data_IF_093134873874
#
_entry.id   IF_093134873874
#
_cell.length_a   1.000
_cell.length_b   1.000
_cell.length_c   1.000
_cell.angle_alpha   90.00
_cell.angle_beta   90.00
_cell.angle_gamma   90.00
#
_symmetry.space_group_name_H-M   'P 1'
#
loop_
_entity.id
_entity.type
_entity.pdbx_description
1 polymer ?
#
# COMPACT_ATOMS: atom_id res chain seq x y z
N UNK A 1 -14.33 -4.59 23.38
CA UNK A 1 -14.77 -3.52 24.12
C UNK A 1 -14.00 -2.43 23.21
N UNK A 2 -15.61 -2.00 23.01
CA UNK A 2 -15.46 -0.50 21.71
C UNK A 2 -15.04 0.82 22.35
N UNK A 3 -13.81 0.91 21.64
CA UNK A 3 -13.23 2.09 22.20
C UNK A 3 -13.64 3.62 21.74
N UNK A 4 -14.30 4.14 23.62
CA UNK A 4 -15.22 5.21 23.00
C UNK A 4 -14.73 6.20 22.22
N UNK A 5 -15.71 6.69 21.01
CA UNK A 5 -15.89 7.55 20.22
C UNK A 5 -15.20 8.72 20.52
N UNK A 6 -13.89 9.06 20.74
CA UNK A 6 -13.15 10.19 21.29
C UNK A 6 -13.54 10.84 20.64
N UNK A 7 -14.04 12.13 20.32
CA UNK A 7 -14.21 13.51 19.20
C UNK A 7 -13.30 13.87 18.80
N UNK A 8 -12.75 14.01 18.02
CA UNK A 8 -11.40 15.05 17.16
C UNK A 8 -11.88 16.53 17.47
N UNK A 9 -13.30 16.80 18.12
CA UNK A 9 -13.64 17.86 18.95
C UNK A 9 -12.90 18.46 19.81
N UNK A 10 -12.28 17.47 20.25
CA UNK A 10 -11.33 17.70 21.90
C UNK A 10 -10.05 18.48 21.54
N UNK A 11 -10.21 18.36 20.06
CA UNK A 11 -8.08 19.01 20.03
C UNK A 11 -8.50 19.89 20.13
N UNK A 12 -7.98 21.59 20.86
CA UNK A 12 -7.82 22.73 20.96
C UNK A 12 -6.54 23.22 20.90
N UNK A 13 -5.38 22.43 20.96
CA UNK A 13 -3.80 23.08 20.93
C UNK A 13 -3.14 21.57 20.30
N UNK A 14 -1.76 22.20 20.13
CA UNK A 14 -0.83 21.18 19.77
C UNK A 14 -0.42 19.96 20.74
N UNK A 15 -0.84 20.51 21.92
CA UNK A 15 -0.26 19.01 23.28
C UNK A 15 -1.48 18.08 23.04
N UNK A 16 -2.56 18.66 22.55
CA UNK A 16 -3.69 18.24 22.16
C UNK A 16 -3.92 17.07 21.56
N UNK A 17 -3.48 17.75 20.61
CA UNK A 17 -3.16 16.64 19.32
C UNK A 17 -2.50 15.65 19.36
N UNK A 18 -1.41 16.13 20.17
CA UNK A 18 -0.39 15.04 20.41
C UNK A 18 -0.74 13.97 21.33
N UNK A 19 -1.39 14.13 22.51
CA UNK A 19 -2.00 13.33 23.65
C UNK A 19 -2.99 12.32 22.63
N UNK A 20 -4.36 13.01 21.92
CA UNK A 20 -5.21 12.23 21.05
C UNK A 20 -3.98 11.36 20.55
N UNK A 21 -2.70 11.52 19.34
CA UNK A 21 -2.37 10.60 18.23
C UNK A 21 -1.89 10.06 19.47
N UNK A 22 -0.89 9.56 20.64
CA UNK A 22 -0.59 8.93 20.94
C UNK A 22 -1.45 7.50 21.71
N UNK A 23 -2.46 8.34 22.13
CA UNK A 23 -3.56 7.31 23.45
C UNK A 23 -4.70 6.87 22.38
N UNK A 24 -4.65 7.35 20.86
CA UNK A 24 -5.97 6.92 20.54
C UNK A 24 -5.36 6.12 18.50
N UNK A 25 -4.50 6.75 18.48
CA UNK A 25 -3.95 6.56 16.95
C UNK A 25 -3.15 5.60 16.73
N UNK A 26 -1.93 6.13 17.80
CA UNK A 26 -0.72 5.36 17.61
C UNK A 26 -0.50 3.47 18.11
N UNK A 27 0.18 2.67 17.37
CA UNK A 27 0.31 1.53 17.53
C UNK A 27 1.28 1.35 18.67
N UNK A 28 0.41 0.67 19.39
CA UNK A 28 1.25 0.33 20.96
C UNK A 28 2.69 -0.99 20.43
N UNK A 29 3.95 -0.70 21.31
CA UNK A 29 4.67 -1.94 20.71
C UNK A 29 4.67 -3.36 20.92
N UNK A 30 3.71 -3.72 22.13
CA UNK A 30 3.22 -5.08 21.98
C UNK A 30 2.26 -5.46 20.58
N UNK A 31 1.51 -4.58 20.33
CA UNK A 31 1.12 -5.23 18.66
C UNK A 31 1.30 -5.17 17.80
N UNK A 32 2.65 -4.47 18.03
CA UNK A 32 3.83 -3.91 16.61
C UNK A 32 4.31 -5.43 16.68
N UNK A 33 4.84 -6.08 17.85
CA UNK A 33 5.38 -7.39 18.13
C UNK A 33 4.91 -8.49 17.42
N UNK A 34 3.30 -8.52 18.23
CA UNK A 34 2.54 -9.46 17.50
C UNK A 34 2.60 -9.23 16.30
N UNK A 35 2.44 -8.56 15.45
CA UNK A 35 1.91 -8.60 13.77
C UNK A 35 3.67 -8.92 13.11
N UNK A 36 4.86 -8.85 13.56
CA UNK A 36 6.25 -9.55 13.24
C UNK A 36 5.71 -10.87 13.26
N UNK A 37 5.38 -11.18 14.56
CA UNK A 37 5.27 -12.79 14.86
C UNK A 37 4.49 -13.64 13.71
N UNK A 38 3.04 -12.81 13.72
CA UNK A 38 2.47 -13.66 12.96
C UNK A 38 3.07 -13.80 11.30
N UNK A 39 3.22 -12.39 11.12
CA UNK A 39 3.86 -11.99 9.72
C UNK A 39 4.93 -13.14 9.54
N UNK A 40 5.77 -13.37 10.15
CA UNK A 40 7.06 -14.52 10.28
C UNK A 40 6.36 -15.90 10.08
N UNK A 41 5.47 -16.36 11.24
CA UNK A 41 4.73 -17.82 11.09
C UNK A 41 4.12 -17.85 9.67
N UNK A 42 3.24 -16.62 9.09
CA UNK A 42 2.46 -17.09 7.89
C UNK A 42 3.69 -17.09 6.76
N UNK A 43 4.42 -16.75 6.63
CA UNK A 43 5.38 -16.47 5.97
C UNK A 43 5.94 -17.82 5.73
N UNK A 44 6.83 -18.56 6.92
CA UNK A 44 7.45 -19.73 6.50
C UNK A 44 6.60 -20.61 6.43
N UNK A 45 5.06 -20.69 6.81
CA UNK A 45 4.08 -21.34 6.79
C UNK A 45 3.76 -21.43 4.82
N UNK A 46 4.16 -20.48 4.56
CA UNK A 46 3.27 -20.36 3.06
C UNK A 46 4.41 -20.47 2.30
N UNK A 47 5.61 -20.34 2.35
CA UNK A 47 6.79 -21.23 1.77
C UNK A 47 6.99 -22.67 1.90
N UNK A 48 7.10 -23.59 3.18
CA UNK A 48 6.59 -24.56 2.72
C UNK A 48 6.16 -25.61 2.79
N UNK A 49 4.44 -24.73 2.66
CA UNK A 49 3.57 -25.47 2.10
C UNK A 49 3.40 -25.56 0.36
N UNK A 50 3.17 -23.97 0.00
CA UNK A 50 2.97 -24.02 -1.62
C UNK A 50 4.58 -24.52 -2.32
N UNK A 51 4.76 -25.17 -3.18
CA UNK A 51 5.70 -25.50 -3.88
C UNK A 51 5.00 -26.14 -5.06
N UNK A 52 6.22 -26.27 -6.53
CA UNK A 52 6.14 -26.45 -7.91
C UNK A 52 5.28 -24.76 -8.37
N UNK A 53 5.07 -24.55 -8.94
CA UNK A 53 4.52 -23.12 -10.06
C UNK A 53 4.52 -22.29 -9.02
N UNK A 54 3.58 -22.57 -8.03
CA UNK A 54 3.03 -21.04 -7.11
C UNK A 54 3.79 -20.89 -6.05
N UNK A 55 4.97 -21.74 -5.79
CA UNK A 55 5.37 -21.53 -4.91
C UNK A 55 6.50 -19.69 -4.70
N UNK A 56 6.19 -19.28 -3.71
CA UNK A 56 6.93 -17.68 -3.50
C UNK A 56 8.45 -17.62 -3.34
N UNK A 57 8.82 -16.81 -4.34
CA UNK A 57 9.94 -16.55 -3.80
C UNK A 57 9.70 -15.76 -2.42
N UNK A 58 9.38 -14.62 -2.26
CA UNK A 58 9.13 -13.99 -0.90
C UNK A 58 7.89 -13.43 -0.62
N UNK A 59 7.67 -13.53 1.01
CA UNK A 59 6.25 -13.35 1.24
C UNK A 59 6.87 -11.23 2.13
N UNK A 60 5.95 -10.66 1.71
CA UNK A 60 6.15 -9.40 1.87
C UNK A 60 5.35 -8.66 2.59
N UNK A 61 5.47 -8.10 3.65
CA UNK A 61 4.54 -7.06 4.59
C UNK A 61 4.21 -5.57 3.94
N UNK A 62 3.16 -5.70 3.39
CA UNK A 62 2.91 -4.40 2.84
C UNK A 62 2.03 -3.11 3.30
N UNK A 63 1.56 -2.35 3.10
CA UNK A 63 0.31 -1.50 3.63
C UNK A 63 0.70 -0.42 4.77
N UNK A 64 -0.15 0.05 5.69
CA UNK A 64 0.22 1.00 6.68
C UNK A 64 0.83 0.30 7.72
N UNK A 65 1.21 -1.02 8.19
CA UNK A 65 1.64 -1.47 9.21
C UNK A 65 3.15 -1.83 8.49
N UNK A 66 3.67 -1.67 6.96
CA UNK A 66 5.07 -1.68 6.74
C UNK A 66 5.87 -0.62 6.44
N UNK A 67 4.65 0.64 5.86
CA UNK A 67 5.30 1.84 6.25
C UNK A 67 5.33 2.66 7.34
N UNK A 68 4.93 2.20 8.22
CA UNK A 68 4.91 2.74 9.91
C UNK A 68 4.07 3.83 9.79
N UNK A 69 2.64 3.74 9.44
CA UNK A 69 1.66 4.68 8.89
C UNK A 69 0.29 4.10 9.65
N UNK A 70 0.45 2.89 10.05
CA UNK A 70 -0.76 2.29 10.95
C UNK A 70 -1.56 3.17 11.94
N UNK A 71 -2.60 2.86 12.11
CA UNK A 71 -3.76 2.78 12.94
C UNK A 71 -3.93 2.14 13.94
N UNK A 72 -3.86 2.30 15.45
CA UNK A 72 -4.60 1.44 16.42
C UNK A 72 -6.02 1.03 15.87
N UNK A 73 -6.04 -0.34 16.27
CA UNK A 73 -7.61 -0.95 15.89
C UNK A 73 -8.15 -0.73 14.96
N UNK A 74 -7.40 -0.29 13.95
CA UNK A 74 -7.93 -0.25 12.11
C UNK A 74 -7.16 -1.03 11.14
N UNK A 75 -5.67 -1.69 11.13
CA UNK A 75 -5.03 -2.02 10.49
C UNK A 75 -5.00 -3.31 10.63
N UNK A 76 -5.20 -4.13 9.19
CA UNK A 76 -4.96 -5.54 8.81
C UNK A 76 -3.37 -5.79 8.69
N UNK A 77 -3.26 -6.99 8.09
CA UNK A 77 -1.81 -7.12 7.87
C UNK A 77 -1.63 -7.16 6.77
N UNK A 78 -1.57 -6.66 5.53
CA UNK A 78 -1.70 -6.64 4.42
C UNK A 78 -0.22 -7.46 3.93
N UNK A 79 0.01 -8.59 3.39
CA UNK A 79 0.44 -9.19 2.47
C UNK A 79 0.55 -9.53 1.60
N UNK A 80 1.69 -9.13 1.10
CA UNK A 80 2.33 -9.91 -0.36
C UNK A 80 3.04 -10.77 -1.18
N UNK A 81 2.28 -11.60 -1.77
CA UNK A 81 3.02 -13.35 -1.61
C UNK A 81 3.39 -13.01 -3.12
N UNK A 82 5.38 -12.62 -3.45
CA UNK A 82 5.77 -12.71 -4.51
C UNK A 82 6.26 -13.73 -5.44
N UNK A 83 5.83 -14.04 -6.61
CA UNK A 83 5.39 -14.84 -7.26
C UNK A 83 6.73 -14.88 -8.45
N UNK A 84 7.59 -15.79 -8.55
CA UNK A 84 9.33 -15.89 -9.30
C UNK A 84 8.58 -15.26 -10.79
N UNK A 85 9.42 -14.11 -11.53
CA UNK A 85 9.63 -13.52 -12.51
C UNK A 85 10.12 -14.53 -13.77
N UNK A 86 10.74 -15.78 -13.10
CA UNK A 86 11.28 -16.68 -14.22
C UNK A 86 9.59 -17.50 -14.69
N UNK A 87 8.54 -17.48 -14.07
CA UNK A 87 7.04 -17.77 -14.19
C UNK A 87 6.00 -16.91 -14.84
N UNK A 88 6.36 -16.21 -14.08
CA UNK A 88 5.20 -14.94 -14.48
C UNK A 88 6.04 -13.41 -14.91
N UNK A 89 6.47 -12.89 -16.11
CA UNK A 89 7.24 -12.32 -16.99
C UNK A 89 6.63 -10.80 -16.57
N UNK A 90 5.67 -11.02 -16.62
CA UNK A 90 4.54 -9.95 -16.53
C UNK A 90 2.97 -10.07 -15.71
N UNK A 91 2.53 -8.69 -15.26
CA UNK A 91 1.48 -8.97 -14.39
C UNK A 91 -0.03 -9.63 -15.41
N UNK A 92 0.12 -9.49 -16.56
CA UNK A 92 -0.70 -10.28 -17.39
C UNK A 92 -0.90 -12.02 -17.41
N UNK A 93 0.82 -12.10 -17.48
CA UNK A 93 0.53 -13.19 -17.13
C UNK A 93 0.25 -14.10 -16.07
N UNK A 94 0.51 -13.24 -14.93
CA UNK A 94 -0.60 -13.40 -13.39
C UNK A 94 -1.64 -13.66 -13.61
N UNK A 95 -2.37 -12.27 -14.03
CA UNK A 95 -3.48 -12.39 -14.46
C UNK A 95 -4.74 -13.55 -14.87
N UNK A 96 -3.69 -14.50 -16.05
CA UNK A 96 -4.04 -15.11 -16.74
C UNK A 96 -4.55 -16.33 -15.21
N UNK A 97 -3.60 -16.54 -14.76
CA UNK A 97 -3.82 -17.63 -13.93
C UNK A 97 -3.78 -17.67 -12.21
N UNK A 98 -4.75 -16.15 -12.29
CA UNK A 98 -4.72 -15.56 -10.65
C UNK A 98 -5.63 -15.99 -9.89
N UNK A 99 -6.46 -16.87 -10.63
CA UNK A 99 -8.19 -17.19 -10.39
C UNK A 99 -7.42 -18.90 -9.46
N UNK A 100 -6.54 -19.92 -9.97
CA UNK A 100 -5.91 -20.75 -9.97
C UNK A 100 -4.61 -20.41 -9.05
N UNK A 101 -3.98 -19.34 -8.71
CA UNK A 101 -3.20 -19.41 -7.62
C UNK A 101 -4.03 -18.72 -6.32
N UNK A 102 -4.96 -18.29 -6.37
CA UNK A 102 -5.67 -17.77 -5.25
C UNK A 102 -6.96 -19.37 -4.59
N UNK A 103 -7.14 -20.27 -5.71
CA UNK A 103 -8.06 -20.99 -5.20
C UNK A 103 -6.80 -22.35 -4.30
N UNK A 104 -5.43 -22.37 -5.75
CA UNK A 104 -4.21 -22.84 -4.14
C UNK A 104 -3.88 -22.57 -2.74
N UNK A 105 -3.75 -20.99 -3.13
CA UNK A 105 -3.23 -20.25 -1.93
C UNK A 105 -4.46 -20.94 -1.35
N UNK A 106 -6.06 -20.80 -1.14
CA UNK A 106 -7.08 -21.32 -0.32
C UNK A 106 -7.15 -22.51 0.26
N UNK A 107 -6.61 -23.70 -0.76
CA UNK A 107 -6.59 -25.10 -0.35
C UNK A 107 -5.64 -24.92 0.91
N UNK A 108 -4.54 -24.41 0.88
CA UNK A 108 -3.01 -24.55 1.46
C UNK A 108 -3.37 -23.77 3.00
N UNK A 109 -4.15 -22.66 3.00
CA UNK A 109 -4.68 -21.86 4.35
C UNK A 109 -6.07 -22.48 5.11
N UNK A 110 -7.02 -22.84 4.74
CA UNK A 110 -8.18 -23.49 5.48
C UNK A 110 -8.48 -24.28 6.16
N UNK A 111 -7.46 -24.83 6.18
CA UNK A 111 -7.12 -25.97 7.51
C UNK A 111 -6.08 -25.65 8.40
N UNK A 112 -5.90 -24.32 8.45
CA UNK A 112 -4.63 -23.67 9.55
C UNK A 112 -5.44 -22.20 9.90
N UNK A 113 -5.90 -21.39 9.18
CA UNK A 113 -6.86 -19.98 9.58
C UNK A 113 -8.52 -20.15 9.43
N UNK A 114 -8.57 -19.44 10.35
CA UNK A 114 -10.30 -18.64 10.31
C UNK A 114 -11.00 -17.76 9.32
N UNK A 115 -11.83 -17.92 8.78
CA UNK A 115 -12.59 -17.05 8.36
C UNK A 115 -11.83 -16.31 6.68
N UNK A 116 -11.73 -18.05 6.07
CA UNK A 116 -10.71 -17.83 4.88
C UNK A 116 -11.88 -17.60 3.67
N UNK A 117 -11.90 -16.36 3.33
CA UNK A 117 -12.74 -15.79 1.97
C UNK A 117 -11.34 -15.54 1.15
N UNK A 118 -11.93 -15.81 -0.37
CA UNK A 118 -11.30 -15.61 -1.65
C UNK A 118 -12.17 -14.33 -2.28
N UNK A 119 -10.80 -12.80 -2.87
CA UNK A 119 -11.68 -11.97 -3.13
C UNK A 119 -11.48 -12.25 -4.81
N UNK A 120 -11.52 -11.27 -5.26
CA UNK A 120 -11.17 -10.82 -6.79
C UNK A 120 -9.62 -11.29 -6.95
N UNK A 121 -8.76 -10.46 -6.26
CA UNK A 121 -7.27 -10.55 -6.46
C UNK A 121 -6.51 -10.62 -5.08
N UNK A 122 -7.51 -10.94 -3.94
CA UNK A 122 -6.66 -11.54 -2.07
C UNK A 122 -7.27 -12.80 -1.76
N UNK A 123 -6.42 -13.21 -0.94
CA UNK A 123 -7.33 -14.39 0.06
C UNK A 123 -6.67 -13.49 1.56
N UNK A 124 -8.21 -13.46 2.07
CA UNK A 124 -8.38 -12.79 3.53
C UNK A 124 -8.58 -13.85 4.33
N UNK A 125 -8.16 -13.51 5.45
CA UNK A 125 -8.15 -14.96 6.90
C UNK A 125 -8.03 -14.22 7.92
N UNK A 126 -8.39 -14.70 8.88
CA UNK A 126 -7.82 -14.40 10.50
C UNK A 126 -7.09 -15.70 11.45
N UNK A 127 -5.95 -14.80 11.79
CA UNK A 127 -5.45 -16.15 12.89
C UNK A 127 -5.13 -14.73 14.28
N UNK A 128 -5.71 -15.87 15.45
CA UNK A 128 -5.54 -15.04 16.51
C UNK A 128 -3.74 -15.54 17.48
N UNK A 129 -3.35 -14.45 17.70
CA UNK A 129 -2.03 -14.44 18.22
C UNK A 129 -2.08 -13.99 19.72
N UNK A 130 -0.97 -14.90 20.74
CA UNK A 130 -1.51 -14.17 22.32
C UNK A 130 0.23 -13.31 22.51
N UNK A 131 -0.99 -12.29 22.96
CA UNK A 131 0.20 -11.35 23.67
C UNK A 131 1.08 -12.41 24.56
N UNK A 132 2.59 -12.47 24.83
CA UNK A 132 3.90 -12.73 25.45
C UNK A 132 3.66 -11.75 26.77
N UNK A 133 2.96 -12.41 28.14
CA UNK A 133 3.08 -12.08 29.60
C UNK A 133 1.93 -11.20 29.83
N UNK A 134 0.97 -11.25 29.19
CA UNK A 134 -0.29 -10.09 29.64
C UNK A 134 -1.14 -11.29 29.15
N UNK A 135 -1.00 -12.24 28.75
CA UNK A 135 -2.33 -13.45 28.26
C UNK A 135 -3.36 -13.19 27.05
N UNK A 136 -3.45 -12.21 26.84
CA UNK A 136 -4.01 -10.73 25.72
C UNK A 136 -4.47 -11.36 24.63
N UNK A 137 -5.50 -12.21 23.86
CA UNK A 137 -5.84 -12.33 22.60
C UNK A 137 -5.73 -11.24 21.30
N UNK A 138 -5.12 -11.25 20.60
CA UNK A 138 -5.55 -10.32 19.15
C UNK A 138 -6.03 -11.19 18.11
N UNK A 139 -6.94 -10.82 17.68
CA UNK A 139 -7.87 -11.71 16.54
C UNK A 139 -6.66 -10.85 15.77
N UNK A 140 -6.13 -10.98 14.27
CA UNK A 140 -5.86 -10.10 13.48
C UNK A 140 -6.29 -10.92 12.07
N UNK A 141 -6.88 -9.54 10.94
CA UNK A 141 -7.27 -10.06 9.77
C UNK A 141 -5.89 -9.80 8.78
N UNK A 142 -6.24 -10.93 7.56
CA UNK A 142 -4.91 -10.64 6.61
C UNK A 142 -5.31 -10.92 5.57
N UNK A 143 -4.25 -10.10 4.48
CA UNK A 143 -4.94 -9.73 3.57
C UNK A 143 -3.89 -10.27 2.72
N UNK A 144 -3.85 -11.79 2.02
CA UNK A 144 -2.95 -11.89 0.97
C UNK A 144 -2.82 -11.62 -0.49
N UNK A 145 -2.17 -11.21 -0.99
CA UNK A 145 -2.23 -10.75 -2.73
C UNK A 145 -1.53 -11.29 -3.35
N UNK A 146 -0.98 -11.98 -4.36
CA UNK A 146 -0.68 -12.60 -5.02
C UNK A 146 -0.13 -11.50 -5.91
N UNK A 147 1.96 -11.21 -6.41
CA UNK A 147 1.94 -10.19 -7.38
C UNK A 147 3.36 -10.90 -7.92
N UNK A 148 3.68 -10.04 -8.99
CA UNK A 148 5.25 -10.21 -9.55
C UNK A 148 6.20 -10.11 -8.83
N UNK A 149 7.25 -10.58 -8.36
CA UNK A 149 8.50 -10.36 -8.03
C UNK A 149 9.22 -9.97 -8.87
N UNK A 150 9.16 -8.22 -9.07
CA UNK A 150 10.33 -7.70 -9.82
C UNK A 150 11.91 -7.84 -9.78
N UNK A 151 12.08 -7.59 -8.45
CA UNK A 151 13.32 -7.73 -7.89
C UNK A 151 13.87 -6.47 -7.71
N UNK A 152 15.71 -6.04 -7.24
CA UNK A 152 15.57 -5.15 -6.86
C UNK A 152 16.55 -4.12 -7.89
N UNK A 153 16.57 -5.09 -9.08
CA UNK A 153 17.55 -4.72 -10.00
C UNK A 153 16.47 -4.27 -11.79
N UNK A 154 15.56 -4.08 -11.70
CA UNK A 154 14.63 -4.12 -12.63
C UNK A 154 14.57 -2.85 -13.14
N UNK A 155 14.74 -2.59 -14.04
CA UNK A 155 14.24 -1.00 -15.29
C UNK A 155 13.45 -1.14 -14.81
N UNK A 156 12.64 0.25 -14.20
CA UNK A 156 11.34 0.56 -13.76
C UNK A 156 11.15 0.97 -14.93
N UNK A 157 11.81 1.45 -16.02
CA UNK A 157 11.26 1.84 -17.34
C UNK A 157 10.38 0.82 -18.82
N UNK A 158 10.78 -0.66 -18.12
CA UNK A 158 10.59 -1.59 -18.88
C UNK A 158 9.13 -1.66 -18.16
N UNK A 159 8.92 -1.81 -17.03
CA UNK A 159 7.59 -1.79 -15.65
C UNK A 159 7.00 -0.77 -16.54
N UNK A 160 7.18 0.56 -16.25
CA UNK A 160 6.39 1.67 -16.88
C UNK A 160 6.13 1.63 -18.28
N UNK A 161 6.76 0.71 -19.48
CA UNK A 161 6.22 0.62 -20.83
C UNK A 161 4.96 -0.59 -20.71
N UNK A 162 4.89 -1.68 -19.87
CA UNK A 162 4.14 -2.23 -19.57
C UNK A 162 2.85 -1.87 -18.98
N UNK A 163 2.76 -1.30 -18.01
CA UNK A 163 1.99 -0.30 -17.54
C UNK A 163 0.67 0.79 -18.48
N UNK A 164 1.60 1.18 -19.29
CA UNK A 164 1.14 1.83 -20.55
C UNK A 164 0.32 1.28 -21.90
N UNK A 165 0.68 -0.26 -21.68
CA UNK A 165 -0.15 -0.94 -22.82
C UNK A 165 -0.97 -1.36 -22.71
N UNK A 166 -1.29 -2.49 -21.28
CA UNK A 166 -1.67 -2.41 -20.42
C UNK A 166 -3.43 -2.39 -20.15
N UNK A 167 -4.09 -2.61 -20.25
CA UNK A 167 -5.67 -2.62 -19.49
C UNK A 167 -5.65 -1.73 -18.46
N UNK A 168 -7.12 -0.61 -17.96
CA UNK A 168 -6.71 -0.38 -16.77
C UNK A 168 -7.29 -1.10 -15.61
N UNK A 169 -7.97 -2.41 -15.65
CA UNK A 169 -7.52 -3.11 -14.81
C UNK A 169 -6.61 -4.33 -14.85
N UNK A 170 -5.55 -4.07 -15.35
CA UNK A 170 -4.62 -4.73 -15.44
C UNK A 170 -3.42 -4.24 -14.39
N UNK A 171 -3.50 -2.28 -15.41
CA UNK A 171 -2.93 -1.37 -14.51
C UNK A 171 -2.91 -1.42 -13.26
N UNK A 172 -3.97 -1.39 -12.36
CA UNK A 172 -4.23 -1.91 -10.89
C UNK A 172 -3.97 -3.20 -10.48
N UNK A 173 -3.38 -4.21 -11.02
CA UNK A 173 -3.00 -5.23 -10.51
C UNK A 173 -1.00 -4.90 -10.40
N UNK A 174 -0.19 -4.04 -10.80
CA UNK A 174 1.12 -3.30 -10.74
C UNK A 174 1.36 -3.01 -9.15
N UNK A 175 0.36 -2.54 -8.52
CA UNK A 175 0.76 -2.01 -6.87
C UNK A 175 1.13 -2.90 -5.97
N UNK A 176 0.53 -4.17 -6.17
CA UNK A 176 1.11 -5.26 -4.85
C UNK A 176 2.56 -5.47 -5.33
N UNK A 177 3.09 -5.59 -6.89
CA UNK A 177 4.34 -5.73 -7.52
C UNK A 177 5.39 -4.91 -7.10
N UNK A 178 4.95 -3.47 -7.34
CA UNK A 178 5.85 -2.33 -6.51
C UNK A 178 5.48 -1.92 -5.23
N UNK A 179 5.33 -2.60 -4.32
CA UNK A 179 5.05 -2.21 -3.04
C UNK A 179 6.64 -1.89 -2.56
N UNK A 180 7.57 -2.89 -3.11
CA UNK A 180 8.70 -2.09 -2.71
C UNK A 180 8.97 -0.77 -2.52
N UNK A 181 8.96 -0.52 -3.42
CA UNK A 181 9.33 0.90 -3.96
C UNK A 181 8.40 2.11 -3.28
N UNK A 182 6.91 1.76 -3.19
CA UNK A 182 5.69 2.58 -2.29
C UNK A 182 6.46 2.37 -0.79
N UNK A 183 6.77 1.76 -0.19
CA UNK A 183 7.08 1.55 1.17
C UNK A 183 8.71 2.03 1.35
N UNK A 184 9.44 1.71 0.34
CA UNK A 184 10.35 2.64 0.67
C UNK A 184 10.41 4.40 0.03
N UNK A 185 9.88 4.76 -0.46
CA UNK A 185 9.24 5.94 -1.05
C UNK A 185 8.61 6.87 0.59
N UNK A 186 7.26 5.89 1.20
CA UNK A 186 7.51 6.49 2.54
C UNK A 186 7.78 6.55 4.08
N UNK A 187 9.07 5.67 3.81
CA UNK A 187 9.82 5.24 4.53
C UNK A 187 11.10 6.56 4.74
N UNK A 188 11.35 6.60 3.39
CA UNK A 188 12.98 7.28 3.44
C UNK A 188 12.82 8.25 3.83
N UNK A 189 13.49 9.02 4.62
CA UNK A 189 13.72 10.82 4.89
C UNK A 189 12.74 11.18 5.67
N UNK A 190 12.04 10.21 6.09
CA UNK A 190 10.89 10.49 7.15
C UNK A 190 10.51 10.78 8.53
N UNK A 191 10.59 12.17 8.88
CA UNK A 191 11.00 11.98 10.44
C UNK A 191 9.25 11.51 11.27
N UNK A 192 9.35 11.12 12.34
CA UNK A 192 8.40 10.81 13.40
C UNK A 192 7.20 11.30 13.28
N UNK A 193 7.64 12.97 13.54
CA UNK A 193 6.56 14.30 13.18
C UNK A 193 5.62 13.92 12.12
N UNK A 194 6.33 13.81 10.79
CA UNK A 194 6.02 13.87 9.69
C UNK A 194 4.59 12.25 9.83
N UNK A 195 5.12 11.30 10.34
CA UNK A 195 4.13 9.94 10.70
C UNK A 195 3.35 9.92 11.39
N UNK A 196 3.06 10.90 12.43
CA UNK A 196 2.02 11.51 13.35
C UNK A 196 1.34 12.39 12.53
N UNK A 197 1.62 13.39 11.73
CA UNK A 197 0.55 14.05 10.84
C UNK A 197 0.08 12.71 9.95
N UNK A 198 0.76 12.14 9.13
CA UNK A 198 -0.16 11.19 8.31
C UNK A 198 -1.12 9.72 8.68
N UNK A 199 -0.36 9.53 10.19
CA UNK A 199 -1.84 8.82 10.66
C UNK A 199 -2.48 9.66 11.41
N UNK A 200 -2.72 10.71 12.08
CA UNK A 200 -3.71 11.88 11.92
C UNK A 200 -4.45 12.25 10.62
N UNK A 201 -4.31 12.26 9.96
CA UNK A 201 -5.10 12.94 8.65
C UNK A 201 -5.96 11.61 8.18
N UNK A 202 -5.04 9.87 8.11
CA UNK A 202 -5.60 9.32 7.91
C UNK A 202 -6.62 8.68 8.85
N UNK A 203 -6.50 8.57 9.92
CA UNK A 203 -7.72 8.71 10.81
C UNK A 203 -8.50 9.47 10.89
N UNK A 204 -8.84 10.74 10.55
CA UNK A 204 -9.54 12.17 10.32
C UNK A 204 -10.12 11.09 8.97
N UNK A 205 -9.67 10.78 8.29
CA UNK A 205 -10.49 10.47 6.62
C UNK A 205 -11.19 9.36 7.06
N UNK A 206 -10.58 8.51 7.80
CA UNK A 206 -11.70 7.41 7.90
C UNK A 206 -13.03 7.37 9.36
N UNK A 207 -12.85 8.55 9.57
CA UNK A 207 -13.84 8.93 10.74
C UNK A 207 -15.01 10.17 9.86
N UNK A 208 -14.34 10.59 8.71
CA UNK A 208 -15.42 11.85 8.33
C UNK A 208 -15.95 11.24 7.33
N UNK A 209 -16.72 9.99 7.34
CA UNK A 209 -17.35 9.17 6.20
C UNK A 209 -16.60 9.11 5.08
N UNK A 210 -17.08 7.80 4.37
CA UNK A 210 -17.07 7.09 2.89
C UNK A 210 -16.03 8.36 1.66
N UNK A 211 -15.10 9.10 2.08
CA UNK A 211 -13.94 9.20 1.24
C UNK A 211 -13.37 8.28 0.43
N UNK A 212 -13.76 8.07 -0.62
CA UNK A 212 -12.88 7.19 -1.83
C UNK A 212 -11.55 7.05 -1.75
N UNK A 213 -10.89 8.77 -1.36
CA UNK A 213 -9.58 9.03 -1.63
C UNK A 213 -8.75 7.23 -0.88
N UNK A 214 -7.76 7.03 -1.34
CA UNK A 214 -6.94 5.59 -0.60
C UNK A 214 -6.08 6.33 0.21
N UNK A 215 -5.88 5.66 1.54
CA UNK A 215 -5.14 6.16 2.21
C UNK A 215 -3.38 6.75 1.74
N UNK A 216 -2.98 5.85 0.71
CA UNK A 216 -1.78 5.95 -0.07
C UNK A 216 -1.65 7.23 -0.81
N UNK A 217 -3.01 7.74 -1.23
CA UNK A 217 -2.96 9.09 -1.88
C UNK A 217 -2.83 10.56 -0.87
N UNK A 218 -3.78 10.34 0.96
CA UNK A 218 -3.28 10.79 1.86
C UNK A 218 -1.34 10.81 2.19
N UNK A 219 -1.33 9.61 1.67
CA UNK A 219 -0.06 9.63 2.90
C UNK A 219 1.01 10.67 1.33
N UNK A 220 1.05 10.45 -0.17
CA UNK A 220 1.85 11.37 -1.02
C UNK A 220 1.12 12.92 -1.13
N UNK A 221 -0.31 13.24 -0.62
CA UNK A 221 -0.06 14.16 -0.16
C UNK A 221 0.50 14.93 0.67
N UNK A 222 0.19 14.66 1.86
CA UNK A 222 0.79 15.18 3.03
C UNK A 222 2.74 15.56 3.05
N UNK A 223 2.80 13.93 2.29
CA UNK A 223 4.75 14.31 1.89
C UNK A 223 5.11 15.33 0.83
N UNK A 224 3.51 15.52 0.30
CA UNK A 224 3.74 16.58 -1.10
C UNK A 224 3.78 18.00 -0.31
N UNK A 225 3.03 18.22 0.81
CA UNK A 225 3.24 19.20 1.43
C UNK A 225 4.18 19.68 2.38
N UNK A 226 4.77 18.30 2.80
CA UNK A 226 5.84 19.13 4.14
C UNK A 226 6.99 19.11 3.06
N UNK A 227 7.55 18.45 2.01
CA UNK A 227 8.81 18.46 0.94
C UNK A 227 8.50 20.28 0.34
N UNK A 228 7.33 20.65 0.20
CA UNK A 228 7.32 22.11 -0.24
C UNK A 228 7.72 22.85 0.76
N UNK A 229 7.37 22.64 2.18
CA UNK A 229 8.49 23.69 3.02
C UNK A 229 9.70 23.41 3.16
N UNK A 230 10.19 22.54 2.54
CA UNK A 230 11.96 22.54 3.02
C UNK A 230 12.02 21.34 3.92
N UNK A 231 10.99 20.13 3.44
CA UNK A 231 11.63 18.66 4.41
C UNK A 231 11.80 18.96 6.25
N UNK A 232 10.98 20.36 6.38
CA UNK A 232 11.98 20.33 7.80
C UNK A 232 11.95 19.31 8.62
N UNK A 233 13.14 18.60 9.63
CA UNK A 233 13.32 18.00 10.73
C UNK A 233 11.73 18.10 11.70
N UNK A 234 11.55 19.23 12.19
CA UNK A 234 11.01 19.95 13.17
C UNK A 234 10.18 20.81 12.53
N UNK A 235 8.78 20.40 12.75
CA UNK A 235 7.33 21.46 12.18
C UNK A 235 6.39 21.56 13.51
N UNK A 236 5.26 22.87 13.27
CA UNK A 236 4.43 22.73 14.84
C UNK A 236 2.98 21.16 13.44
N UNK A 237 2.49 20.95 14.36
CA UNK A 237 2.12 20.06 14.10
C UNK A 237 0.51 20.75 13.81
N UNK A 238 -0.25 21.03 14.09
CA UNK A 238 -1.35 21.89 13.73
C UNK A 238 -1.35 22.80 12.83
N UNK A 239 -0.16 23.49 12.55
CA UNK A 239 -0.03 24.00 11.07
C UNK A 239 0.21 23.27 9.80
N UNK A 240 0.82 22.18 10.27
CA UNK A 240 1.28 21.36 9.10
C UNK A 240 0.10 20.63 8.77
N UNK A 241 -0.63 20.70 9.79
CA UNK A 241 -2.45 19.97 9.75
C UNK A 241 -3.01 20.57 9.37
N UNK A 242 -3.39 21.79 9.27
CA UNK A 242 -4.40 22.97 8.93
C UNK A 242 -4.07 23.38 7.68
N UNK A 243 -2.83 23.28 6.78
CA UNK A 243 -2.25 23.28 5.88
C UNK A 243 -3.02 22.11 4.84
N UNK A 244 -2.57 21.12 5.06
CA UNK A 244 -3.25 19.69 4.43
C UNK A 244 -4.72 19.98 4.55
N UNK A 245 -5.81 20.21 5.61
CA UNK A 245 -6.99 20.34 5.82
C UNK A 245 -7.53 21.16 4.46
N UNK A 246 -6.87 22.44 4.49
CA UNK A 246 -7.13 23.49 4.04
C UNK A 246 -7.11 23.00 2.29
N UNK A 247 -6.00 22.36 2.16
CA UNK A 247 -5.61 21.73 0.65
C UNK A 247 -7.20 21.07 0.30
N UNK A 248 -7.13 19.88 1.01
CA UNK A 248 -8.21 18.89 1.18
C UNK A 248 -9.56 19.60 1.02
N UNK A 249 -10.36 20.26 1.60
CA UNK A 249 -10.77 21.21 1.50
C UNK A 249 -11.22 21.90 0.20
N UNK A 250 -10.45 22.68 -0.73
CA UNK A 250 -10.44 22.76 -2.22
C UNK A 250 -9.42 21.89 -3.15
N UNK A 251 -10.53 20.32 -3.61
CA UNK A 251 -10.23 19.02 -4.32
C UNK A 251 -9.87 19.31 -5.46
N UNK A 252 -10.22 20.66 -6.39
CA UNK A 252 -10.40 20.76 -7.57
C UNK A 252 -8.78 21.22 -8.26
N UNK A 253 -7.76 21.62 -6.86
CA UNK A 253 -6.60 22.09 -6.94
C UNK A 253 -5.44 20.82 -6.37
N UNK A 254 -5.74 19.37 -6.75
CA UNK A 254 -4.65 18.76 -5.82
C UNK A 254 -4.05 17.91 -7.27
N UNK A 255 -3.35 18.46 -7.87
CA UNK A 255 -2.27 17.63 -8.44
C UNK A 255 -1.22 17.54 -7.61
N UNK A 256 -1.26 16.09 -7.37
CA UNK A 256 0.73 15.58 -6.49
C UNK A 256 1.28 14.47 -7.57
N UNK A 257 2.36 15.12 -7.95
CA UNK A 257 3.40 13.90 -8.38
C UNK A 257 4.42 14.09 -8.05
N UNK A 258 5.53 12.96 -8.19
CA UNK A 258 6.94 12.80 -7.86
C UNK A 258 7.30 12.15 -9.46
N UNK A 259 8.42 13.18 -9.37
CA UNK A 259 9.13 12.79 -10.55
C UNK A 259 10.51 13.16 -10.72
N UNK A 260 11.46 12.11 -11.35
CA UNK A 260 12.79 11.64 -10.62
C UNK A 260 13.43 10.70 -10.60
N UNK A 261 12.71 10.05 -9.39
CA UNK A 261 12.97 8.96 -8.75
C UNK A 261 13.02 7.45 -9.02
N UNK A 262 11.44 7.59 -9.41
CA UNK A 262 10.92 6.38 -10.09
C UNK A 262 10.47 6.15 -11.15
N UNK A 263 10.16 7.70 -11.76
CA UNK A 263 9.36 7.86 -12.75
C UNK A 263 9.74 9.33 -13.47
N UNK A 264 9.97 9.26 -14.87
CA UNK A 264 10.61 10.34 -15.44
C UNK A 264 10.01 10.75 -16.66
N UNK A 265 9.94 12.04 -16.44
CA UNK A 265 8.38 12.68 -17.48
C UNK A 265 9.26 12.39 -19.13
N UNK A 266 10.32 12.81 -19.34
CA UNK A 266 10.71 12.29 -20.84
C UNK A 266 10.70 10.81 -21.40
N UNK A 267 10.36 9.76 -20.46
CA UNK A 267 9.84 9.09 -20.79
C UNK A 267 8.19 9.13 -21.49
N UNK A 268 7.49 10.04 -20.70
CA UNK A 268 6.32 10.37 -21.56
C UNK A 268 6.04 11.24 -22.76
N UNK A 269 7.35 11.44 -22.99
CA UNK A 269 7.12 12.61 -24.21
C UNK A 269 7.53 11.97 -25.57
N UNK A 270 8.80 10.80 -24.98
CA UNK A 270 9.33 10.03 -26.00
C UNK A 270 8.23 8.97 -26.63
N UNK A 271 7.25 9.05 -25.74
CA UNK A 271 6.38 7.68 -25.81
C UNK A 271 5.28 8.27 -26.46
N UNK A 272 4.55 9.26 -26.30
CA UNK A 272 3.35 10.17 -26.90
C UNK A 272 3.83 10.32 -28.48
N UNK A 273 5.17 10.54 -28.70
CA UNK A 273 5.80 10.54 -29.79
C UNK A 273 5.86 9.09 -31.00
N UNK A 274 5.92 8.18 -30.03
CA UNK A 274 5.80 7.44 -31.14
C UNK A 274 4.37 6.29 -31.53
N UNK A 275 3.41 7.26 -30.55
CA UNK A 275 1.98 6.56 -30.08
C UNK A 275 1.36 6.98 -30.94
N UNK A 276 1.83 8.71 -31.61
CA UNK A 276 1.62 9.54 -32.51
C UNK A 276 1.89 9.41 -34.13
N UNK A 277 3.11 8.81 -33.86
CA UNK A 277 4.04 7.90 -35.35
C UNK A 277 3.46 6.63 -35.77
N UNK A 278 2.84 6.00 -34.93
CA UNK A 278 1.68 4.71 -34.78
C UNK A 278 1.08 4.88 -35.70
N UNK A 279 -0.29 5.75 -34.93
CA UNK A 279 -1.70 6.17 -35.24
C UNK A 279 -1.62 6.72 -36.57
N UNK A 280 -0.48 7.16 -36.83
CA UNK A 280 -0.58 8.47 -38.42
C UNK A 280 0.03 6.98 -39.56
N UNK A 281 1.05 5.88 -39.00
CA UNK A 281 1.30 4.88 -40.31
C UNK A 281 -0.07 3.64 -40.18
N UNK A 282 -1.03 3.41 -39.07
CA UNK A 282 -1.80 2.83 -39.32
C UNK A 282 -3.28 3.50 -39.94
N UNK A 283 -3.14 4.88 -39.77
CA UNK A 283 -4.00 5.89 -40.83
C UNK A 283 -3.49 5.45 -42.45
N UNK A 284 -2.08 5.77 -42.49
CA UNK A 284 -1.63 5.73 -43.75
C UNK A 284 -2.27 4.50 -44.63
N UNK A 285 -1.67 3.02 -43.83
CA UNK A 285 -1.94 1.91 -44.42
C UNK A 285 -3.54 1.68 -44.63
N UNK A 286 -4.23 2.39 -44.00
CA UNK A 286 -5.91 2.21 -44.31
C UNK A 286 -6.48 3.32 -45.69
N UNK A 287 -5.43 4.35 -46.20
CA UNK A 287 -5.64 4.80 -47.35
C UNK A 287 -5.41 4.01 -48.78
N UNK A 288 -4.60 3.66 -48.56
CA UNK A 288 -3.52 2.32 -49.63
C UNK A 288 -4.56 1.63 -49.72
N UNK A 289 -5.90 1.19 -49.26
CA UNK A 289 -6.44 0.02 -49.42
C UNK A 289 -8.10 0.51 -49.78
#
# INVERSE_FOLDING_TARGET
MAMANVSINSIRNERDLEIFIREHIQTDDAYRTVCKRVIKSISEFLKHNIQGKYRPEEVLKTGSTAKGTAIKGKSDVDLVFLLSRSRYQSVDHLNNDLKEILAHIKGVIIGKYQNVQVHQRAVSFETVCRESGTGHSHVISVDLLPAVNFGDLVNLRSIHTQMRIASEEVRNMYTPSLTKWQREFVKRDRTEQLKKLIRFVKYWKNESIQNSTSSFAIELLVIRLWSQDGSPVHFKLTNALKKVMETIAVPNHIRVEFVGEFYNREFQKRYSLLKENQRGLLNLSKKDS
#
